data_IF_996448668077
#
_entry.id   IF_996448668077
#
_cell.length_a   1.000
_cell.length_b   1.000
_cell.length_c   1.000
_cell.angle_alpha   90.00
_cell.angle_beta   90.00
_cell.angle_gamma   90.00
#
_symmetry.space_group_name_H-M   'P 1'
#
loop_
_entity.id
_entity.type
_entity.pdbx_description
1 polymer ?
#
# COMPACT_ATOMS: atom_id res chain seq x y z
N UNK A 1 45.36 -27.56 -26.19
CA UNK A 1 45.11 -27.06 -24.41
C UNK A 1 43.52 -26.02 -24.36
N UNK A 2 43.17 -25.43 -25.01
CA UNK A 2 41.98 -24.62 -24.87
C UNK A 2 40.58 -25.45 -24.64
N UNK A 3 40.83 -26.64 -25.64
CA UNK A 3 39.32 -28.05 -25.68
C UNK A 3 39.59 -28.64 -24.81
N UNK A 4 40.61 -28.82 -23.76
CA UNK A 4 40.45 -30.03 -22.66
C UNK A 4 40.04 -29.46 -21.64
N UNK A 5 40.10 -27.93 -21.46
CA UNK A 5 39.48 -27.30 -20.29
C UNK A 5 37.94 -26.74 -20.52
N UNK A 6 37.58 -26.65 -21.70
CA UNK A 6 35.68 -26.46 -22.12
C UNK A 6 35.14 -27.26 -21.69
N UNK A 7 35.78 -29.28 -21.86
CA UNK A 7 35.10 -30.66 -21.58
C UNK A 7 35.13 -30.93 -20.30
N UNK A 8 36.23 -30.58 -19.40
CA UNK A 8 36.22 -30.11 -17.81
C UNK A 8 35.25 -29.18 -16.87
N UNK A 9 34.27 -28.24 -17.90
CA UNK A 9 33.96 -27.24 -17.13
C UNK A 9 34.14 -26.50 -16.46
N UNK A 10 35.86 -26.18 -16.36
CA UNK A 10 36.94 -25.35 -15.67
C UNK A 10 36.50 -23.91 -16.77
N UNK A 11 36.08 -22.86 -15.48
CA UNK A 11 35.72 -21.33 -15.74
C UNK A 11 37.59 -20.96 -16.92
N UNK A 12 37.68 -20.91 -17.80
CA UNK A 12 39.38 -20.15 -18.05
C UNK A 12 38.94 -18.95 -17.19
N UNK A 13 40.29 -18.75 -16.11
CA UNK A 13 40.52 -17.87 -15.19
C UNK A 13 40.46 -16.40 -16.14
N UNK A 14 39.94 -15.88 -15.83
CA UNK A 14 39.60 -14.32 -16.05
C UNK A 14 40.89 -13.73 -16.05
N UNK A 15 41.33 -13.01 -17.06
CA UNK A 15 42.84 -11.78 -16.42
C UNK A 15 42.53 -11.84 -15.73
N UNK A 16 43.21 -11.16 -14.77
CA UNK A 16 43.36 -10.02 -13.62
C UNK A 16 42.97 -8.82 -13.79
N UNK A 17 42.91 -8.25 -15.41
CA UNK A 17 41.99 -6.84 -15.18
C UNK A 17 40.92 -7.03 -15.92
N UNK A 18 40.65 -7.99 -16.31
CA UNK A 18 38.86 -8.50 -16.14
C UNK A 18 38.03 -8.58 -15.04
N UNK A 19 38.93 -9.17 -13.94
CA UNK A 19 37.90 -9.21 -12.32
C UNK A 19 38.03 -7.85 -11.59
N UNK A 20 39.16 -7.17 -11.78
CA UNK A 20 39.03 -5.55 -11.13
C UNK A 20 37.54 -4.56 -12.29
N UNK A 21 37.91 -5.27 -13.36
CA UNK A 21 36.64 -4.50 -14.56
C UNK A 21 35.55 -5.12 -13.72
N UNK A 22 35.08 -6.61 -13.49
CA UNK A 22 33.81 -6.60 -13.30
C UNK A 22 33.54 -6.55 -11.83
N UNK A 23 34.90 -6.36 -11.09
CA UNK A 23 34.45 -5.73 -9.39
C UNK A 23 34.43 -4.65 -9.16
N UNK A 24 34.67 -3.50 -10.24
CA UNK A 24 34.48 -2.06 -10.14
C UNK A 24 33.20 -1.70 -10.81
N UNK A 25 32.58 -2.47 -11.74
CA UNK A 25 31.11 -2.52 -12.35
C UNK A 25 30.11 -2.80 -11.88
N UNK A 26 30.66 -3.96 -10.22
CA UNK A 26 29.54 -4.54 -9.82
C UNK A 26 29.44 -3.50 -8.35
N UNK A 27 30.35 -2.42 -8.25
CA UNK A 27 30.40 -1.74 -6.90
C UNK A 27 29.30 -0.41 -7.58
N UNK A 28 29.93 0.11 -8.50
CA UNK A 28 29.14 0.90 -9.46
C UNK A 28 27.62 0.60 -9.30
N UNK A 29 27.19 -0.32 -9.51
CA UNK A 29 25.82 -0.76 -9.87
C UNK A 29 25.58 -0.67 -8.39
N UNK A 30 25.72 -1.65 -7.32
CA UNK A 30 25.36 -1.40 -6.02
C UNK A 30 25.27 0.31 -5.39
N UNK A 31 26.42 1.01 -5.80
CA UNK A 31 26.34 2.37 -5.37
C UNK A 31 25.06 3.46 -5.90
N UNK A 32 24.78 3.19 -7.29
CA UNK A 32 23.86 3.39 -8.06
C UNK A 32 22.24 2.90 -7.78
N UNK A 33 22.50 1.64 -7.28
CA UNK A 33 21.44 1.42 -6.73
C UNK A 33 20.56 1.91 -5.11
N UNK A 34 21.95 1.64 -4.41
CA UNK A 34 21.42 2.24 -3.53
C UNK A 34 21.13 4.01 -3.28
N UNK A 35 21.55 5.03 -4.12
CA UNK A 35 21.19 6.44 -4.52
C UNK A 35 19.82 6.11 -4.95
N UNK A 36 19.15 5.30 -5.56
CA UNK A 36 17.86 5.26 -6.06
C UNK A 36 17.28 4.70 -5.01
N UNK A 37 17.30 3.61 -3.85
CA UNK A 37 16.83 3.07 -2.77
C UNK A 37 16.38 4.51 -1.99
N UNK A 38 17.67 5.28 -1.64
CA UNK A 38 17.62 6.51 -0.83
C UNK A 38 16.76 7.33 -1.18
N UNK A 39 16.77 7.85 -2.36
CA UNK A 39 15.43 9.28 -2.99
C UNK A 39 14.18 8.07 -2.73
N UNK A 40 14.10 7.35 -3.43
CA UNK A 40 12.96 6.60 -3.10
C UNK A 40 12.18 6.47 -2.00
N UNK A 41 13.51 6.40 -0.67
CA UNK A 41 12.92 6.19 0.82
C UNK A 41 12.25 7.37 0.99
N UNK A 42 13.05 8.91 0.57
CA UNK A 42 12.55 10.30 0.97
C UNK A 42 11.66 10.59 0.46
N UNK A 43 10.94 10.31 -0.93
CA UNK A 43 10.12 10.45 -1.24
C UNK A 43 8.79 10.01 -0.70
N UNK A 44 8.73 8.57 -0.39
CA UNK A 44 7.57 8.11 0.18
C UNK A 44 7.82 8.26 1.92
N UNK A 45 8.35 8.54 2.24
CA UNK A 45 8.47 8.76 3.67
C UNK A 45 7.96 10.30 3.77
N UNK A 46 7.94 11.53 3.29
CA UNK A 46 7.12 12.33 3.52
C UNK A 46 5.90 12.08 3.22
N UNK A 47 5.58 11.42 1.92
CA UNK A 47 3.83 11.17 1.90
C UNK A 47 3.57 10.38 3.22
N UNK A 48 3.89 8.93 3.70
CA UNK A 48 3.80 8.49 5.12
C UNK A 48 3.69 9.06 6.18
N UNK A 49 4.33 10.03 6.07
CA UNK A 49 4.25 11.08 7.74
C UNK A 49 2.77 11.95 7.63
N UNK A 50 3.35 12.68 6.23
CA UNK A 50 1.43 13.19 6.08
C UNK A 50 0.82 12.44 6.58
N UNK A 51 0.06 10.95 5.67
CA UNK A 51 -0.96 10.09 5.97
C UNK A 51 -1.20 10.47 6.97
N UNK A 52 -0.04 10.05 8.11
CA UNK A 52 -0.17 9.89 9.69
C UNK A 52 -0.36 11.34 10.62
N UNK A 53 -0.36 11.97 9.82
CA UNK A 53 -0.27 13.90 10.49
C UNK A 53 -2.06 13.55 10.62
N UNK A 54 -2.58 13.79 9.02
CA UNK A 54 -3.67 13.91 8.48
C UNK A 54 -4.70 12.75 9.63
N UNK A 55 -4.31 11.81 9.35
CA UNK A 55 -5.03 10.55 10.10
C UNK A 55 -5.04 10.95 11.38
N UNK A 56 -4.30 10.94 12.28
CA UNK A 56 -4.01 11.49 13.45
C UNK A 56 -5.22 12.56 14.04
N UNK A 57 -5.15 13.74 13.13
CA UNK A 57 -6.10 15.00 13.40
C UNK A 57 -7.59 15.06 13.13
N UNK A 58 -7.44 13.90 12.21
CA UNK A 58 -9.08 13.42 12.19
C UNK A 58 -9.45 12.52 13.14
N UNK A 59 -8.81 11.75 13.77
CA UNK A 59 -9.44 11.30 15.32
C UNK A 59 -9.82 11.76 15.95
N UNK A 60 -9.08 13.19 16.61
CA UNK A 60 -9.34 14.13 17.49
C UNK A 60 -10.49 15.49 16.91
N UNK A 61 -10.89 15.69 15.44
CA UNK A 61 -11.69 16.12 14.73
C UNK A 61 -12.58 15.96 13.90
N UNK A 62 -13.34 14.65 14.87
CA UNK A 62 -14.58 13.97 14.69
C UNK A 62 -15.77 14.75 13.76
N UNK A 63 -16.18 14.01 12.36
CA UNK A 63 -17.59 14.48 12.06
C UNK A 63 -18.79 14.72 12.88
N UNK A 64 -19.01 15.49 13.23
CA UNK A 64 -20.60 16.01 13.72
C UNK A 64 -20.80 16.40 15.07
N UNK A 65 -19.81 17.09 15.23
CA UNK A 65 -19.52 17.71 16.51
C UNK A 65 -19.66 16.66 18.22
N UNK A 66 -19.33 17.59 19.24
CA UNK A 66 -19.32 17.08 20.63
C UNK A 66 -20.93 17.41 20.83
N UNK A 67 -21.66 16.39 21.60
CA UNK A 67 -22.41 16.63 22.90
C UNK A 67 -21.91 17.06 24.03
N UNK A 68 -22.48 17.98 24.50
CA UNK A 68 -22.45 18.59 25.86
C UNK A 68 -21.35 17.98 27.32
N UNK A 69 -21.96 16.04 27.05
CA UNK A 69 -21.46 15.58 27.53
C UNK A 69 -20.04 15.30 26.84
N UNK A 70 -19.80 15.65 26.11
CA UNK A 70 -17.79 15.32 26.11
C UNK A 70 -18.24 13.84 24.66
N UNK A 71 -19.37 12.90 24.25
CA UNK A 71 -19.65 12.10 23.24
C UNK A 71 -19.66 13.04 21.80
N UNK A 72 -19.33 12.46 21.28
CA UNK A 72 -19.53 12.84 19.68
C UNK A 72 -20.90 12.18 19.18
N UNK A 73 -21.55 13.54 18.67
CA UNK A 73 -22.87 12.68 18.40
C UNK A 73 -23.60 12.16 17.97
N UNK A 74 -22.77 11.51 16.43
CA UNK A 74 -22.50 10.54 15.90
C UNK A 74 -22.47 9.24 16.24
N UNK A 75 -22.24 8.95 17.69
CA UNK A 75 -21.76 8.34 18.24
C UNK A 75 -23.22 7.26 17.91
N UNK A 76 -22.74 6.19 17.86
CA UNK A 76 -23.98 4.98 18.09
C UNK A 76 -24.38 4.69 16.27
N UNK A 77 -23.51 5.11 15.09
CA UNK A 77 -24.17 5.01 13.74
C UNK A 77 -22.99 4.18 13.18
N UNK A 78 -23.22 3.15 12.64
CA UNK A 78 -22.25 1.93 12.40
C UNK A 78 -21.34 2.39 11.24
N UNK A 79 -21.45 3.46 10.40
CA UNK A 79 -20.77 4.12 9.62
C UNK A 79 -19.73 5.32 9.78
N UNK A 80 -19.64 5.73 11.45
CA UNK A 80 -19.44 6.24 12.26
C UNK A 80 -18.44 5.69 13.16
N UNK A 81 -18.67 4.39 13.26
CA UNK A 81 -17.58 3.35 13.50
C UNK A 81 -16.89 2.93 12.76
N UNK A 82 -17.27 2.79 11.99
CA UNK A 82 -16.35 2.31 10.39
C UNK A 82 -15.05 3.35 9.79
N UNK A 83 -15.71 4.67 10.02
CA UNK A 83 -15.01 5.96 9.72
C UNK A 83 -13.63 5.69 11.26
N UNK A 84 -14.13 5.40 12.00
CA UNK A 84 -12.63 5.82 13.27
C UNK A 84 -11.76 4.25 12.97
N UNK A 85 -12.51 2.93 12.68
CA UNK A 85 -11.49 2.04 12.14
C UNK A 85 -10.69 2.31 10.69
N UNK A 86 -11.61 2.72 9.97
CA UNK A 86 -10.59 2.86 8.63
C UNK A 86 -9.46 4.27 9.20
N UNK A 87 -9.72 4.83 9.73
CA UNK A 87 -8.89 6.25 9.77
C UNK A 87 -7.99 5.93 11.03
N UNK A 88 -8.31 4.91 12.11
CA UNK A 88 -6.97 4.02 12.54
C UNK A 88 -5.99 3.66 12.15
N UNK A 89 -6.50 2.55 11.23
CA UNK A 89 -5.87 1.28 9.96
C UNK A 89 -4.92 2.66 9.26
N UNK A 90 -5.41 4.10 8.73
CA UNK A 90 -4.49 4.60 8.22
C UNK A 90 -3.39 5.29 8.85
N UNK A 91 -3.72 5.66 10.27
CA UNK A 91 -2.49 5.87 10.94
C UNK A 91 -1.42 4.65 10.93
N UNK A 92 -2.13 3.39 11.32
CA UNK A 92 -1.42 2.38 12.15
C UNK A 92 -0.38 2.10 10.72
N UNK A 93 -0.77 1.56 9.55
CA UNK A 93 0.12 1.39 8.28
C UNK A 93 0.64 2.63 7.99
N UNK A 94 0.58 3.46 8.18
CA UNK A 94 1.50 5.07 7.77
C UNK A 94 2.75 5.02 8.49
N UNK A 95 2.45 4.51 10.01
CA UNK A 95 3.76 4.46 10.65
C UNK A 95 4.61 3.66 10.70
N UNK A 96 3.81 2.07 10.19
CA UNK A 96 5.06 0.92 10.15
C UNK A 96 5.17 1.23 8.79
N UNK A 97 4.69 1.97 7.57
CA UNK A 97 5.72 2.03 6.52
C UNK A 97 6.75 3.19 6.77
N UNK A 98 6.56 4.30 7.36
CA UNK A 98 7.46 4.95 7.79
C UNK A 98 8.59 4.31 8.83
N UNK A 99 8.70 3.73 9.49
CA UNK A 99 9.75 2.73 9.99
C UNK A 99 10.23 1.72 9.12
N UNK A 100 9.76 1.18 8.14
CA UNK A 100 10.30 0.06 7.18
C UNK A 100 11.18 1.30 6.31
N UNK A 101 10.33 2.52 5.80
CA UNK A 101 11.34 3.30 5.26
C UNK A 101 12.78 3.93 5.85
N UNK A 102 12.64 4.33 7.10
CA UNK A 102 13.81 4.58 7.77
C UNK A 102 14.60 3.62 7.68
N UNK A 103 14.57 2.09 7.89
CA UNK A 103 15.13 0.85 8.21
C UNK A 103 16.16 1.08 5.91
N UNK A 104 15.12 1.06 5.04
CA UNK A 104 15.34 1.23 3.42
C UNK A 104 15.91 2.09 3.45
N UNK A 105 15.93 3.39 4.21
CA UNK A 105 17.03 4.95 4.05
C UNK A 105 18.24 4.82 4.27
N UNK A 106 18.49 3.95 5.75
CA UNK A 106 19.56 3.84 6.16
C UNK A 106 20.52 2.75 5.76
N UNK A 107 22.26 3.41 5.34
CA UNK A 107 23.19 2.91 4.60
C UNK A 107 23.87 1.62 5.48
N UNK A 108 23.89 1.62 6.53
CA UNK A 108 24.15 0.75 7.21
C UNK A 108 23.20 -0.96 7.08
N UNK A 109 22.30 -0.63 6.31
CA UNK A 109 22.13 -1.85 6.07
C UNK A 109 22.02 -2.20 4.98
N UNK A 110 22.53 -3.51 4.54
CA UNK A 110 22.66 -4.35 3.14
C UNK A 110 21.56 -4.25 1.91
N UNK A 111 22.16 -3.81 0.57
CA UNK A 111 21.15 -3.12 -0.40
C UNK A 111 19.91 -4.23 -0.34
N UNK A 112 20.18 -5.60 -0.62
CA UNK A 112 19.01 -6.41 -0.73
C UNK A 112 18.33 -6.68 0.12
N UNK A 113 18.62 -6.35 1.51
CA UNK A 113 17.97 -6.09 2.19
C UNK A 113 17.42 -5.05 2.60
N UNK A 114 17.65 -3.75 2.66
CA UNK A 114 17.11 -2.61 2.32
C UNK A 114 15.56 -2.41 0.65
N UNK A 115 16.15 -3.22 0.00
CA UNK A 115 14.89 -3.39 -0.88
C UNK A 115 13.80 -4.20 -0.93
N UNK A 116 13.82 -5.37 0.36
CA UNK A 116 13.16 -6.12 1.04
C UNK A 116 11.74 -4.59 2.03
N UNK A 117 12.87 -4.27 3.02
CA UNK A 117 12.16 -3.26 3.67
C UNK A 117 11.37 -2.03 2.79
N UNK A 118 11.67 -2.02 1.69
CA UNK A 118 11.34 -0.75 0.69
C UNK A 118 10.15 -1.61 0.14
N UNK A 119 9.99 -2.95 0.10
CA UNK A 119 8.69 -3.41 -1.25
C UNK A 119 7.33 -3.62 0.65
N UNK A 120 8.17 -3.74 1.74
CA UNK A 120 6.84 -3.88 2.58
C UNK A 120 6.00 -2.54 2.97
N UNK A 121 7.00 -1.16 3.10
CA UNK A 121 6.91 -0.24 2.91
C UNK A 121 5.60 0.27 2.16
N UNK A 122 5.97 0.35 0.72
CA UNK A 122 4.89 0.08 -0.14
C UNK A 122 4.06 -0.36 -0.22
N UNK A 123 3.73 -1.50 0.22
CA UNK A 123 2.24 -2.28 0.87
C UNK A 123 1.85 -1.44 1.55
N UNK A 124 2.29 -1.09 2.92
CA UNK A 124 1.81 -0.33 4.04
C UNK A 124 1.54 0.52 3.78
N UNK A 125 2.53 1.90 2.67
CA UNK A 125 1.80 3.20 2.05
C UNK A 125 0.47 2.97 1.71
N UNK A 126 0.81 1.89 0.61
CA UNK A 126 -0.42 1.68 -0.17
C UNK A 126 -1.63 1.44 0.80
N UNK A 127 -1.91 0.55 1.65
CA UNK A 127 -2.75 0.41 2.76
C UNK A 127 -3.37 1.19 3.50
N UNK A 128 -2.16 2.45 3.65
CA UNK A 128 -2.83 3.88 4.47
C UNK A 128 -3.29 4.52 3.86
N UNK A 129 -3.14 4.74 2.61
CA UNK A 129 -3.79 5.39 1.43
C UNK A 129 -5.19 5.53 1.12
N UNK A 130 -5.16 3.52 1.11
CA UNK A 130 -6.74 3.15 0.63
C UNK A 130 -7.76 3.26 2.26
N UNK A 131 -7.21 3.03 3.77
CA UNK A 131 -7.75 3.05 4.73
C UNK A 131 -8.15 4.77 4.65
N UNK A 132 -7.33 5.44 4.90
CA UNK A 132 -7.60 7.14 4.75
C UNK A 132 -8.36 7.67 3.53
N UNK A 133 -8.66 6.97 2.20
CA UNK A 133 -9.65 7.41 0.78
C UNK A 133 -11.09 6.84 1.37
N UNK A 134 -10.99 5.74 2.18
CA UNK A 134 -12.15 4.88 2.96
C UNK A 134 -12.62 5.42 4.07
N UNK A 135 -12.17 6.07 4.93
CA UNK A 135 -12.24 6.69 6.25
C UNK A 135 -13.35 8.13 5.53
N UNK A 136 -12.31 9.00 4.23
CA UNK A 136 -12.73 10.49 3.88
C UNK A 136 -14.49 9.88 3.48
N UNK A 137 -14.38 8.78 2.74
CA UNK A 137 -15.42 8.71 1.91
C UNK A 137 -16.82 8.55 2.89
N UNK A 138 -16.52 7.75 4.00
CA UNK A 138 -17.38 7.37 4.98
C UNK A 138 -17.79 8.50 6.02
N UNK A 139 -16.99 9.29 6.59
CA UNK A 139 -16.85 10.55 7.14
C UNK A 139 -17.35 11.57 6.13
N UNK A 140 -17.82 11.81 4.61
CA UNK A 140 -18.61 12.92 4.16
C UNK A 140 -19.67 12.21 4.31
N UNK A 141 -20.72 10.74 3.96
CA UNK A 141 -21.33 10.36 4.19
C UNK A 141 -21.86 10.66 5.16
N UNK A 142 -20.74 10.34 6.39
CA UNK A 142 -22.09 10.56 7.88
C UNK A 142 -22.10 11.77 7.69
N UNK A 143 -21.82 13.05 7.70
CA UNK A 143 -21.76 14.59 7.76
C UNK A 143 -22.95 14.97 6.69
N UNK A 144 -23.13 14.75 5.07
CA UNK A 144 -23.92 14.81 4.01
C UNK A 144 -25.49 13.95 4.34
N UNK A 145 -25.19 12.65 5.00
CA UNK A 145 -26.47 11.97 4.86
C UNK A 145 -27.56 12.70 5.53
N UNK A 146 -27.71 13.46 6.39
CA UNK A 146 -29.01 13.83 6.94
C UNK A 146 -29.32 15.12 6.31
N UNK A 147 -28.76 15.84 5.24
CA UNK A 147 -28.92 16.93 4.88
C UNK A 147 -29.05 16.60 3.05
N UNK A 148 -28.91 15.44 2.43
CA UNK A 148 -29.18 15.52 0.71
C UNK A 148 -28.23 13.62 0.54
N UNK A 149 -29.10 12.85 0.73
CA UNK A 149 -28.84 11.61 0.31
C UNK A 149 -28.24 11.17 -0.80
N UNK A 150 -28.67 12.02 -2.02
CA UNK A 150 -28.87 11.56 -3.43
C UNK A 150 -27.22 12.44 -3.55
N UNK A 151 -26.22 13.31 -3.43
CA UNK A 151 -25.54 14.13 -3.06
C UNK A 151 -24.37 13.27 -2.51
N UNK A 152 -24.85 12.93 -1.64
CA UNK A 152 -24.20 12.11 -0.21
C UNK A 152 -23.63 10.46 -1.29
N UNK A 153 -24.63 9.96 -1.76
CA UNK A 153 -24.44 8.59 -2.43
C UNK A 153 -23.28 9.22 -3.53
N UNK A 154 -23.61 10.18 -4.68
CA UNK A 154 -22.98 10.45 -5.64
C UNK A 154 -21.64 10.52 -5.45
N UNK A 155 -21.33 11.31 -4.57
CA UNK A 155 -20.18 11.61 -3.94
C UNK A 155 -19.33 10.93 -3.38
N UNK A 156 -19.64 9.87 -2.96
CA UNK A 156 -19.13 8.42 -1.96
C UNK A 156 -18.98 7.48 -3.94
N UNK A 157 -19.88 7.58 -4.56
CA UNK A 157 -19.60 6.48 -5.57
C UNK A 157 -18.35 6.86 -6.41
N UNK A 158 -18.62 8.41 -6.67
CA UNK A 158 -17.31 9.19 -7.57
C UNK A 158 -16.14 8.50 -7.06
N UNK A 159 -15.57 9.05 -5.52
CA UNK A 159 -14.49 8.93 -4.60
C UNK A 159 -14.31 7.57 -4.26
N UNK A 160 -14.76 6.42 -4.72
CA UNK A 160 -14.50 5.06 -4.49
C UNK A 160 -13.58 5.12 -5.60
N UNK A 161 -15.00 5.35 -6.96
CA UNK A 161 -14.42 5.20 -8.41
C UNK A 161 -13.28 5.57 -8.61
N UNK A 162 -12.91 6.63 -8.27
CA UNK A 162 -11.81 7.61 -8.32
C UNK A 162 -10.54 7.23 -7.83
N UNK A 163 -10.70 6.58 -6.64
CA UNK A 163 -9.57 5.49 -5.49
C UNK A 163 -9.35 4.66 -6.43
N UNK A 164 -10.19 3.92 -6.46
CA UNK A 164 -9.92 2.79 -7.52
C UNK A 164 -9.24 2.83 -9.12
N UNK A 165 -9.73 3.26 -9.45
CA UNK A 165 -8.97 4.09 -10.69
C UNK A 165 -7.20 4.30 -10.85
N UNK A 166 -6.84 4.95 -9.30
CA UNK A 166 -5.71 5.41 -9.04
C UNK A 166 -5.09 4.41 -8.75
N UNK A 167 -5.37 3.36 -8.11
CA UNK A 167 -4.66 1.93 -7.56
C UNK A 167 -3.95 0.97 -8.73
N UNK A 168 -5.09 0.88 -9.99
CA UNK A 168 -5.12 0.23 -10.98
C UNK A 168 -4.08 0.92 -11.76
N UNK A 169 -2.70 -0.09 -11.67
CA UNK A 169 -1.94 0.50 -12.46
C UNK A 169 -2.06 -0.45 -14.32
N UNK A 170 -3.14 0.03 -15.01
CA UNK A 170 -3.34 -0.53 -16.14
C UNK A 170 -2.24 -1.24 -16.81
N UNK A 171 -1.17 -0.05 -17.17
CA UNK A 171 -0.08 -0.07 -17.56
C UNK A 171 0.74 -1.45 -16.92
N UNK A 172 1.35 -1.25 -15.94
CA UNK A 172 1.98 -2.70 -15.30
C UNK A 172 1.62 -3.84 -15.34
N UNK A 173 0.02 -4.19 -15.08
CA UNK A 173 -0.18 -4.58 -15.62
C UNK A 173 -0.70 -5.79 -16.86
N UNK A 174 -0.85 -4.64 -17.73
CA UNK A 174 -0.96 -5.23 -19.08
C UNK A 174 0.53 -5.42 -19.99
N UNK A 175 1.77 -4.94 -19.71
CA UNK A 175 2.93 -5.30 -19.95
C UNK A 175 3.73 -6.93 -19.02
N UNK A 176 3.01 -6.69 -17.72
CA UNK A 176 3.82 -8.32 -17.11
C UNK A 176 2.62 -9.18 -17.82
N UNK A 177 1.64 -8.88 -18.29
CA UNK A 177 0.43 -9.77 -18.61
C UNK A 177 0.78 -10.23 -20.32
N UNK A 178 1.07 -9.15 -21.03
CA UNK A 178 2.18 -9.28 -22.21
C UNK A 178 3.18 -10.15 -22.40
N UNK A 179 4.24 -9.68 -21.57
CA UNK A 179 5.50 -10.62 -21.25
C UNK A 179 4.94 -11.84 -21.35
N UNK A 180 4.51 -12.23 -20.33
CA UNK A 180 4.14 -13.77 -19.72
C UNK A 180 3.35 -14.27 -20.81
N UNK A 181 2.47 -14.02 -21.18
CA UNK A 181 1.68 -14.18 -22.37
C UNK A 181 2.33 -15.12 -23.80
N UNK A 182 3.48 -13.85 -24.19
CA UNK A 182 4.20 -14.08 -25.22
C UNK A 182 5.37 -15.36 -24.62
N UNK A 183 5.45 -15.76 -23.69
CA UNK A 183 6.72 -16.68 -22.94
C UNK A 183 5.80 -18.17 -22.24
N UNK A 184 4.62 -18.15 -21.98
CA UNK A 184 4.26 -19.33 -21.04
C UNK A 184 3.39 -19.51 -22.23
N UNK A 185 2.41 -18.80 -23.14
CA UNK A 185 1.03 -19.11 -23.77
C UNK A 185 -0.28 -19.19 -22.80
N UNK A 186 -0.96 -19.92 -22.57
CA UNK A 186 -2.52 -20.05 -21.77
C UNK A 186 -2.05 -20.28 -20.10
N UNK A 187 -0.89 -20.90 -19.45
CA UNK A 187 -1.41 -20.75 -18.27
C UNK A 187 -0.47 -19.23 -17.70
N UNK A 188 -0.05 -18.64 -18.52
CA UNK A 188 0.39 -17.14 -18.42
C UNK A 188 -0.97 -16.05 -18.22
N UNK A 189 -2.11 -16.24 -18.43
CA UNK A 189 -3.76 -15.95 -18.48
C UNK A 189 -3.77 -16.10 -16.84
N UNK A 190 -3.49 -17.76 -16.40
CA UNK A 190 -4.10 -18.03 -14.63
C UNK A 190 -2.81 -17.01 -13.65
N UNK A 191 -1.95 -17.26 -14.04
CA UNK A 191 -0.52 -16.60 -13.18
C UNK A 191 -0.99 -15.23 -13.04
N UNK A 192 -1.21 -14.39 -14.12
CA UNK A 192 -1.55 -12.93 -14.28
C UNK A 192 -2.66 -12.50 -13.62
N UNK A 193 -3.84 -13.17 -13.56
CA UNK A 193 -5.08 -12.87 -12.89
C UNK A 193 -4.94 -13.38 -11.54
N UNK A 194 -4.22 -14.31 -11.17
CA UNK A 194 -4.19 -14.31 -9.80
C UNK A 194 -3.07 -13.41 -9.20
N UNK A 195 -1.83 -12.77 -9.53
CA UNK A 195 -1.04 -11.57 -9.18
C UNK A 195 -2.00 -10.38 -9.29
N UNK A 196 -3.18 -10.29 -10.01
CA UNK A 196 -3.89 -9.33 -10.09
C UNK A 196 -5.10 -9.34 -9.60
N UNK A 197 -5.91 -10.28 -8.85
CA UNK A 197 -7.00 -10.58 -7.83
C UNK A 197 -5.75 -10.36 -6.04
N UNK A 198 -4.63 -11.24 -6.03
CA UNK A 198 -3.78 -10.87 -5.08
C UNK A 198 -3.41 -8.94 -4.22
N UNK A 199 -3.21 -8.48 -5.77
CA UNK A 199 -2.82 -7.17 -5.60
C UNK A 199 -4.18 -6.76 -5.40
N UNK A 200 -5.48 -6.72 -5.84
CA UNK A 200 -6.62 -6.25 -5.32
C UNK A 200 -7.21 -6.49 -4.06
N UNK A 201 -6.77 -7.65 -3.77
CA UNK A 201 -7.32 -7.71 -2.12
C UNK A 201 -6.45 -7.03 -1.12
N UNK A 202 -5.29 -7.11 -1.56
CA UNK A 202 -4.10 -6.46 -0.92
C UNK A 202 -4.54 -5.21 -0.09
N UNK A 203 -4.71 -4.43 -1.63
CA UNK A 203 -5.57 -2.87 -1.68
C UNK A 203 -6.48 -2.56 -1.12
N UNK A 204 -7.99 -3.94 -1.32
CA UNK A 204 -9.47 -3.41 -1.06
C UNK A 204 -9.43 -4.11 0.74
N UNK A 205 -8.74 -4.68 0.72
CA UNK A 205 -8.47 -5.62 2.43
C UNK A 205 -8.84 -4.93 3.62
N UNK A 206 -8.61 -3.21 3.76
CA UNK A 206 -8.96 -2.23 4.93
C UNK A 206 -10.34 -1.61 4.65
N UNK A 207 -10.74 -1.48 3.11
CA UNK A 207 -12.20 -1.25 2.86
C UNK A 207 -13.20 -2.19 3.64
N UNK A 208 -13.04 -3.94 3.11
CA UNK A 208 -13.58 -4.93 3.86
C UNK A 208 -13.72 -4.84 5.00
N UNK A 209 -12.53 -4.66 5.82
CA UNK A 209 -12.72 -5.05 7.19
C UNK A 209 -13.52 -3.87 7.85
N UNK A 210 -13.44 -2.63 7.32
CA UNK A 210 -14.21 -1.47 7.87
C UNK A 210 -15.62 -1.71 7.87
N UNK A 211 -16.22 -2.18 6.84
CA UNK A 211 -17.34 -2.50 6.28
C UNK A 211 -17.67 -3.86 7.24
N UNK A 212 -17.05 -4.87 6.99
CA UNK A 212 -17.29 -6.11 7.72
C UNK A 212 -17.91 -5.90 9.28
N UNK A 213 -16.52 -4.87 9.95
CA UNK A 213 -16.65 -4.37 11.46
C UNK A 213 -17.76 -3.69 11.60
N UNK A 214 -18.46 -2.73 10.93
CA UNK A 214 -19.28 -2.22 11.04
C UNK A 214 -21.13 -2.92 10.95
N UNK A 215 -20.62 -4.10 10.24
CA UNK A 215 -22.08 -5.38 9.81
C UNK A 215 -21.81 -5.64 11.15
N UNK A 216 -21.22 -6.49 12.00
CA UNK A 216 -20.56 -6.96 12.86
C UNK A 216 -21.14 -5.98 14.11
N UNK A 217 -20.63 -5.14 14.25
CA UNK A 217 -20.98 -3.85 15.58
C UNK A 217 -22.79 -3.81 15.29
N UNK A 218 -23.60 -3.85 14.14
CA UNK A 218 -24.81 -3.41 14.05
C UNK A 218 -25.47 -4.33 14.23
N UNK A 219 -25.10 -5.54 13.97
CA UNK A 219 -25.82 -6.83 14.73
C UNK A 219 -25.96 -7.49 16.08
N UNK A 220 -25.04 -6.35 16.68
CA UNK A 220 -24.49 -6.65 18.29
C UNK A 220 -25.94 -5.85 18.91
N UNK A 221 -25.74 -4.25 18.24
CA UNK A 221 -26.02 -3.53 19.05
C UNK A 221 -28.14 -3.94 18.67
N UNK A 222 -28.53 -4.60 17.91
CA UNK A 222 -29.55 -4.92 17.29
C UNK A 222 -29.91 -6.13 18.41
N UNK A 223 -29.30 -7.10 18.52
CA UNK A 223 -29.34 -7.96 20.23
C UNK A 223 -29.77 -7.66 21.38
N UNK A 224 -29.11 -6.48 21.70
CA UNK A 224 -29.11 -5.54 22.95
C UNK A 224 -30.51 -4.79 22.94
N UNK A 225 -31.19 -4.50 21.84
CA UNK A 225 -32.17 -3.83 22.26
C UNK A 225 -33.68 -4.73 22.02
N UNK A 226 -33.58 -6.03 21.41
CA UNK A 226 -34.80 -7.08 21.91
C UNK A 226 -34.22 -7.58 23.30
#
# INVERSE_FOLDING_TARGET
MNAALIYCCAKLGNHPLDCFKEQYIRVEDEEKESKKLTASTQTLGIGSVLIATVAFSANFTLPGDYSGNGMPNLSGRYVFDAFIVANSLAFMCSGLATINLMYAGTSIVDVPLRGKHLQIAVAFAVCSVTSLSTAFVLGLYVVLDPFAHMTSTIVSVVASFVCLCGYIDPLRGQAVARALFHRMGYPALAISARILITQTMMVFWPMIASFAWAAISGKDRHKKKA
#
